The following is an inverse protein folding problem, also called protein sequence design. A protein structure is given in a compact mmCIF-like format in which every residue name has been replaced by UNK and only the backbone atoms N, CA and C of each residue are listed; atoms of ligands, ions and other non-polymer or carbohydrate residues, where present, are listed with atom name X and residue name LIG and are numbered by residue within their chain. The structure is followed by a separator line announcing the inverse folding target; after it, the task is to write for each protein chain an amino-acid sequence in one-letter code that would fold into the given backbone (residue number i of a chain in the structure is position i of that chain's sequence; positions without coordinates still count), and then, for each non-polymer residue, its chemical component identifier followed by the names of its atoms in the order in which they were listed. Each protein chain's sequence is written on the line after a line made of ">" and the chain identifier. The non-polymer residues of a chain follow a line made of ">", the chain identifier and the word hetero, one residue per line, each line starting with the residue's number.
data_IF_430440299704
#
_entry.id   IF_430440299704
#
_cell.length_a   1.000
_cell.length_b   1.000
_cell.length_c   1.000
_cell.angle_alpha   90.00
_cell.angle_beta   90.00
_cell.angle_gamma   90.00
#
_symmetry.space_group_name_H-M   'P 1'
#
loop_
_entity.id
_entity.type
_entity.pdbx_description
1 polymer ?
#
# COMPACT_ATOMS: atom_id res chain seq x y z
N UNK A 1 -11.02 -7.93 -34.62
CA UNK A 1 -9.36 -8.37 -34.10
C UNK A 1 -9.28 -6.64 -33.66
N UNK A 2 -8.63 -5.86 -34.74
CA UNK A 2 -8.70 -4.14 -34.04
C UNK A 2 -9.36 -3.63 -32.74
N UNK A 3 -10.68 -3.49 -32.84
CA UNK A 3 -11.40 -2.97 -31.80
C UNK A 3 -11.10 -4.11 -30.42
N UNK A 4 -11.00 -5.24 -30.36
CA UNK A 4 -10.55 -6.11 -29.46
C UNK A 4 -9.15 -5.97 -28.72
N UNK A 5 -8.27 -5.57 -29.68
CA UNK A 5 -6.58 -5.09 -29.04
C UNK A 5 -6.75 -3.75 -28.48
N UNK A 6 -7.26 -2.48 -29.24
CA UNK A 6 -7.50 -1.51 -28.51
C UNK A 6 -8.20 -1.43 -27.32
N UNK A 7 -9.42 -2.35 -27.01
CA UNK A 7 -10.24 -2.80 -25.67
C UNK A 7 -8.83 -3.23 -24.55
N UNK A 8 -8.32 -4.06 -24.81
CA UNK A 8 -7.29 -3.99 -24.36
C UNK A 8 -6.01 -3.91 -23.83
N UNK A 9 -5.55 -3.04 -24.41
CA UNK A 9 -4.44 -2.01 -24.39
C UNK A 9 -4.92 -1.06 -23.72
N UNK A 10 -6.68 -0.05 -23.86
CA UNK A 10 -7.12 0.77 -23.21
C UNK A 10 -7.33 0.30 -21.43
N UNK A 11 -7.60 -0.90 -21.53
CA UNK A 11 -7.66 -1.23 -20.12
C UNK A 11 -6.28 -1.71 -19.51
N UNK A 12 -5.40 -2.47 -19.64
CA UNK A 12 -4.31 -2.11 -19.55
C UNK A 12 -3.72 -1.26 -18.74
N UNK A 13 -3.25 0.00 -19.85
CA UNK A 13 -2.55 1.15 -19.88
C UNK A 13 -3.43 2.46 -18.44
N UNK A 14 -4.91 1.76 -18.67
CA UNK A 14 -5.71 2.58 -17.77
C UNK A 14 -5.51 1.71 -16.07
N UNK A 15 -5.34 0.23 -15.84
CA UNK A 15 -5.16 0.04 -14.65
C UNK A 15 -3.53 0.15 -14.06
N UNK A 16 -2.67 0.11 -15.40
CA UNK A 16 -1.45 0.40 -14.44
C UNK A 16 -1.12 1.92 -13.84
N UNK A 17 -1.67 2.89 -14.99
CA UNK A 17 -2.26 4.21 -14.35
C UNK A 17 -2.44 4.08 -12.53
N UNK A 18 -3.64 3.48 -12.52
CA UNK A 18 -4.46 3.70 -10.98
C UNK A 18 -3.47 2.78 -10.29
N UNK A 19 -2.92 1.67 -10.43
CA UNK A 19 -1.81 0.82 -9.90
C UNK A 19 -0.75 1.30 -9.32
N UNK A 20 -0.15 2.56 -10.47
CA UNK A 20 0.82 3.70 -10.27
C UNK A 20 0.77 4.02 -9.43
N UNK A 21 -0.63 4.89 -9.36
CA UNK A 21 -0.97 5.95 -8.53
C UNK A 21 -1.47 5.47 -6.96
N UNK A 22 -2.05 4.36 -7.04
CA UNK A 22 -2.40 3.65 -5.91
C UNK A 22 -0.86 3.23 -5.07
N UNK A 23 0.10 2.92 -5.50
CA UNK A 23 1.34 2.13 -5.22
C UNK A 23 2.03 3.76 -4.40
N UNK A 24 2.12 4.89 -5.41
CA UNK A 24 2.84 6.04 -4.90
C UNK A 24 1.98 6.75 -3.76
N UNK A 25 0.87 6.38 -3.40
CA UNK A 25 -0.10 7.04 -2.41
C UNK A 25 0.54 6.15 -1.44
N UNK A 26 0.27 4.75 -1.36
CA UNK A 26 0.53 4.22 -0.15
C UNK A 26 2.05 3.78 0.37
N UNK A 27 3.08 4.37 -0.69
CA UNK A 27 4.63 4.19 -0.11
C UNK A 27 4.89 5.27 0.21
N UNK A 28 3.70 6.85 0.70
CA UNK A 28 4.05 7.71 0.96
C UNK A 28 3.08 8.33 2.30
N UNK A 29 2.50 7.27 1.73
CA UNK A 29 1.39 7.28 3.39
C UNK A 29 2.06 7.87 4.39
N UNK A 30 1.68 8.57 5.18
CA UNK A 30 1.68 8.56 6.45
C UNK A 30 1.55 7.68 7.59
N UNK A 31 2.05 6.71 8.19
CA UNK A 31 1.83 6.02 8.82
C UNK A 31 1.67 6.08 10.30
N UNK A 32 1.49 7.35 10.60
CA UNK A 32 1.05 7.73 11.99
C UNK A 32 2.20 7.37 13.06
N UNK A 33 3.46 7.12 12.86
CA UNK A 33 4.10 6.44 13.60
C UNK A 33 5.71 6.76 12.94
N UNK A 34 7.04 7.49 13.99
CA UNK A 34 8.02 7.67 13.17
C UNK A 34 8.92 6.30 13.23
N UNK A 35 9.58 5.74 12.09
CA UNK A 35 10.11 4.98 11.42
C UNK A 35 11.55 4.91 11.06
N UNK A 36 11.86 6.08 10.77
CA UNK A 36 13.15 6.38 10.46
C UNK A 36 14.67 6.14 11.63
N UNK A 37 15.55 5.49 10.17
CA UNK A 37 16.59 5.19 11.23
C UNK A 37 16.14 4.10 12.29
N UNK A 38 14.67 3.59 12.42
CA UNK A 38 14.58 2.48 13.22
C UNK A 38 15.32 1.04 13.41
N UNK A 39 15.85 0.64 14.30
CA UNK A 39 15.79 -0.72 13.59
C UNK A 39 15.76 -1.57 14.63
N UNK A 40 15.26 -2.94 15.05
CA UNK A 40 15.22 -4.17 15.97
C UNK A 40 16.06 -5.62 15.48
N UNK A 41 16.21 -6.04 16.74
CA UNK A 41 16.36 -7.47 16.73
C UNK A 41 15.38 -8.17 18.04
N UNK A 42 15.08 -9.66 17.23
CA UNK A 42 13.96 -10.54 18.01
C UNK A 42 14.54 -11.27 18.84
N UNK A 43 14.43 -11.74 19.75
CA UNK A 43 15.27 -12.80 21.20
C UNK A 43 13.56 -13.53 21.11
N UNK A 44 13.59 -14.38 20.63
CA UNK A 44 12.03 -15.03 20.97
C UNK A 44 12.68 -16.91 21.62
N UNK A 45 13.72 -17.14 21.88
CA UNK A 45 14.17 -17.90 22.78
C UNK A 45 13.38 -18.29 24.53
N UNK A 46 13.19 -17.29 24.54
CA UNK A 46 12.45 -17.11 26.00
C UNK A 46 13.36 -16.38 26.96
N UNK A 47 14.32 -15.99 26.92
CA UNK A 47 15.60 -15.78 27.70
C UNK A 47 15.34 -13.64 28.18
N UNK A 48 14.65 -13.96 29.03
CA UNK A 48 13.98 -12.24 29.31
C UNK A 48 15.23 -11.24 30.01
N UNK A 49 16.16 -12.16 30.17
CA UNK A 49 17.96 -11.93 30.75
C UNK A 49 18.70 -11.33 29.36
N UNK A 50 18.23 -11.99 28.39
CA UNK A 50 18.79 -11.55 26.84
C UNK A 50 18.41 -10.59 26.55
N UNK A 51 17.31 -10.45 26.95
CA UNK A 51 16.57 -8.66 26.52
C UNK A 51 17.03 -7.60 27.25
N UNK A 52 17.10 -7.89 28.41
CA UNK A 52 17.62 -6.78 29.28
C UNK A 52 19.41 -6.10 29.00
N UNK A 53 19.69 -7.49 28.88
CA UNK A 53 20.77 -7.43 28.32
C UNK A 53 21.52 -6.41 27.17
N UNK A 54 20.56 -6.97 25.98
CA UNK A 54 20.72 -6.27 24.93
C UNK A 54 20.22 -4.63 25.14
N UNK A 55 18.99 -4.24 25.59
CA UNK A 55 18.58 -3.04 26.49
C UNK A 55 19.86 -1.84 26.66
N UNK A 56 20.38 -2.91 28.24
CA UNK A 56 21.48 -2.02 28.80
C UNK A 56 22.84 -2.23 27.83
N UNK A 57 23.01 -2.70 27.16
CA UNK A 57 24.17 -2.74 25.73
C UNK A 57 23.99 -1.94 25.15
N UNK A 58 22.86 -1.66 24.33
CA UNK A 58 22.21 -0.41 23.47
C UNK A 58 22.06 1.20 24.56
N UNK A 59 21.75 1.00 25.52
CA UNK A 59 21.36 2.38 26.10
C UNK A 59 23.20 2.77 26.86
N UNK A 60 24.14 1.81 26.60
CA UNK A 60 25.54 2.26 26.69
C UNK A 60 25.86 3.21 25.27
N UNK A 61 26.13 2.92 24.36
CA UNK A 61 26.64 3.30 23.24
C UNK A 61 25.65 4.75 23.00
N UNK A 62 26.71 5.77 22.67
CA UNK A 62 26.52 6.96 22.22
C UNK A 62 25.85 7.55 21.36
N UNK A 63 25.80 6.65 20.15
CA UNK A 63 25.22 6.29 19.11
C UNK A 63 23.49 5.83 18.81
N UNK A 64 23.56 5.15 20.24
CA UNK A 64 22.43 5.09 20.30
C UNK A 64 21.02 6.20 20.73
N UNK A 65 19.99 6.45 20.16
CA UNK A 65 19.31 7.24 20.66
C UNK A 65 17.57 6.90 20.68
N UNK A 66 17.82 6.43 21.77
CA UNK A 66 16.82 5.60 22.36
C UNK A 66 16.28 3.98 22.73
N UNK A 67 16.16 3.24 22.72
CA UNK A 67 15.70 2.07 22.67
C UNK A 67 14.14 1.64 23.90
N UNK A 68 13.27 1.10 23.18
CA UNK A 68 12.57 0.06 23.62
C UNK A 68 12.31 -1.20 23.03
N UNK A 69 11.68 -1.61 23.53
CA UNK A 69 10.43 -3.32 23.81
C UNK A 69 9.45 -3.08 23.30
N UNK A 70 8.93 -4.12 22.72
CA UNK A 70 7.81 -4.63 22.50
C UNK A 70 7.32 -6.04 21.98
N UNK A 71 6.16 -6.17 22.20
CA UNK A 71 5.50 -7.51 22.05
C UNK A 71 5.74 -7.94 20.63
N UNK A 72 4.89 -6.91 19.69
CA UNK A 72 4.85 -6.97 18.77
C UNK A 72 5.11 -5.77 17.84
N UNK A 73 5.08 -5.69 16.05
CA UNK A 73 5.27 -4.58 15.83
C UNK A 73 4.16 -4.01 14.95
N UNK A 74 3.88 -2.87 14.99
CA UNK A 74 2.68 -2.49 14.05
C UNK A 74 2.44 -2.85 12.94
N UNK A 75 3.81 -2.78 11.65
CA UNK A 75 3.50 -3.59 10.67
C UNK A 75 3.37 -5.06 10.69
N UNK A 76 3.17 -5.90 11.24
CA UNK A 76 3.32 -7.80 11.74
C UNK A 76 1.56 -7.62 12.01
N UNK A 77 0.67 -6.41 12.05
CA UNK A 77 -0.72 -6.95 12.33
C UNK A 77 -0.88 -7.07 14.05
N UNK A 78 -2.26 -7.02 14.03
CA UNK A 78 -3.01 -7.59 15.69
C UNK A 78 -3.42 -9.01 15.49
N UNK A 79 -3.50 -9.18 16.97
CA UNK A 79 -4.77 -10.34 17.48
C UNK A 79 -6.13 -9.37 17.37
N UNK A 80 -6.67 -10.03 18.43
CA UNK A 80 -7.74 -8.96 18.65
C UNK A 80 -8.50 -9.42 19.86
N UNK A 81 -8.99 -8.82 20.75
CA UNK A 81 -9.45 -8.88 22.53
C UNK A 81 -10.63 -8.12 22.62
N UNK A 82 -11.30 -8.36 23.03
CA UNK A 82 -13.03 -7.43 23.27
C UNK A 82 -12.46 -6.89 24.82
N UNK A 83 -13.52 -5.51 24.10
CA UNK A 83 -14.04 -4.64 25.09
C UNK A 83 -15.25 -4.48 26.09
N UNK A 84 -15.12 -4.54 27.56
CA UNK A 84 -16.40 -4.71 28.24
C UNK A 84 -16.59 -3.50 29.29
N UNK A 85 -17.20 -2.63 30.03
CA UNK A 85 -17.65 -1.84 30.77
C UNK A 85 -17.37 -2.55 31.95
N UNK A 86 -16.76 -1.97 33.16
CA UNK A 86 -16.82 -2.91 34.51
C UNK A 86 -18.24 -2.93 35.27
N UNK A 87 -18.15 -4.34 35.80
CA UNK A 87 -19.59 -4.63 36.40
C UNK A 87 -20.73 -4.80 35.46
N UNK A 88 -20.36 -5.18 33.75
CA UNK A 88 -20.79 -5.49 32.37
C UNK A 88 -20.75 -6.98 31.78
N UNK A 89 -21.67 -7.63 31.57
CA UNK A 89 -20.99 -9.33 30.74
C UNK A 89 -21.45 -8.32 29.10
N UNK A 90 -21.79 -7.73 28.60
CA UNK A 90 -21.64 -7.33 27.84
C UNK A 90 -20.48 -7.01 26.64
N UNK A 91 -20.46 -7.91 25.49
CA UNK A 91 -19.28 -7.55 24.57
C UNK A 91 -19.32 -6.05 23.83
N UNK A 92 -18.35 -5.13 24.16
CA UNK A 92 -18.92 -3.81 23.61
C UNK A 92 -18.36 -4.04 21.71
N UNK A 93 -17.01 -4.65 21.86
CA UNK A 93 -16.52 -4.56 20.50
C UNK A 93 -15.07 -4.97 20.58
N UNK A 94 -14.66 -5.46 19.54
CA UNK A 94 -13.24 -6.07 19.33
C UNK A 94 -11.96 -5.02 18.79
N UNK A 95 -11.00 -4.99 19.30
CA UNK A 95 -9.64 -4.26 19.56
C UNK A 95 -8.63 -4.89 18.76
N UNK A 96 -7.60 -3.87 18.23
CA UNK A 96 -6.86 -4.53 17.76
C UNK A 96 -5.19 -4.15 18.36
N UNK A 97 -5.54 -5.54 19.45
CA UNK A 97 -4.40 -5.44 20.37
C UNK A 97 -3.20 -6.37 20.42
N UNK A 98 -2.26 -6.82 21.23
CA UNK A 98 -1.21 -7.57 21.40
C UNK A 98 0.09 -6.55 21.54
N UNK A 99 0.34 -5.21 22.13
CA UNK A 99 0.81 -4.70 22.03
C UNK A 99 1.25 -4.09 23.63
N UNK A 100 1.77 -5.06 24.03
CA UNK A 100 3.05 -4.35 25.25
C UNK A 100 4.13 -4.05 24.73
N UNK A 101 3.94 -2.77 25.66
CA UNK A 101 5.67 -1.78 25.30
C UNK A 101 6.30 -1.42 26.34
N UNK A 102 7.77 -0.87 26.23
CA UNK A 102 7.94 -0.08 27.39
C UNK A 102 8.18 1.08 27.20
N UNK A 103 8.00 1.89 28.39
CA UNK A 103 8.11 3.31 27.96
C UNK A 103 8.80 4.22 27.54
N UNK A 104 9.67 3.71 26.56
CA UNK A 104 10.57 4.20 25.63
C UNK A 104 9.98 3.84 24.29
N UNK A 105 9.00 3.19 24.28
CA UNK A 105 8.14 2.98 23.15
C UNK A 105 7.69 4.21 21.92
N UNK A 106 6.80 4.83 23.14
CA UNK A 106 6.13 5.53 22.33
C UNK A 106 7.19 7.03 22.20
N UNK A 107 8.06 7.39 22.87
CA UNK A 107 9.03 8.38 22.03
C UNK A 107 9.84 8.12 20.86
N UNK A 108 10.36 6.87 20.94
CA UNK A 108 10.93 6.03 19.99
C UNK A 108 10.30 5.99 18.47
N UNK A 109 8.41 5.42 18.70
CA UNK A 109 7.76 5.89 17.53
C UNK A 109 6.99 7.06 17.59
N UNK A 110 7.63 8.06 18.13
CA UNK A 110 7.01 9.29 17.83
C UNK A 110 5.23 9.51 18.14
N UNK A 111 4.94 8.59 18.97
CA UNK A 111 3.56 8.33 19.45
C UNK A 111 3.05 9.45 19.54
N UNK A 112 2.34 10.44 19.03
CA UNK A 112 1.27 11.30 19.50
C UNK A 112 -0.23 11.54 20.46
N UNK A 113 0.52 11.73 21.96
CA UNK A 113 -0.58 11.66 22.42
C UNK A 113 -1.62 13.27 22.65
N UNK A 114 -3.05 12.75 22.42
CA UNK A 114 -3.99 13.98 22.06
C UNK A 114 -4.49 14.34 23.81
N UNK A 115 -4.79 12.97 24.29
CA UNK A 115 -5.00 13.09 25.92
C UNK A 115 -3.88 12.66 27.00
N UNK A 116 -3.88 13.02 28.14
CA UNK A 116 -3.39 12.64 28.82
C UNK A 116 -1.74 12.34 28.72
N UNK A 117 -1.33 10.96 29.60
CA UNK A 117 -0.03 10.30 28.87
C UNK A 117 0.34 8.79 28.46
N UNK A 118 1.53 8.12 28.60
CA UNK A 118 2.03 6.96 29.05
C UNK A 118 1.96 6.40 29.72
N UNK A 119 1.28 4.82 29.59
CA UNK A 119 0.97 4.11 31.12
C UNK A 119 2.41 4.24 31.96
N UNK A 120 2.04 4.05 33.09
CA UNK A 120 3.27 3.85 34.47
C UNK A 120 3.29 2.45 34.73
N UNK A 121 2.47 1.84 34.85
CA UNK A 121 2.46 0.40 35.66
C UNK A 121 1.57 -0.28 34.29
N UNK A 122 1.31 -1.93 35.06
CA UNK A 122 0.29 -2.24 34.10
C UNK A 122 -1.27 -2.56 34.17
N UNK A 123 -1.53 -1.71 35.13
CA UNK A 123 -2.88 -1.48 35.52
C UNK A 123 -3.56 -0.45 34.57
N UNK A 124 -1.92 0.70 33.85
CA UNK A 124 -2.65 1.50 32.89
C UNK A 124 -2.55 1.04 31.57
N UNK A 125 -3.96 1.46 30.52
CA UNK A 125 -3.12 1.86 29.14
C UNK A 125 -3.35 2.53 28.62
N UNK A 126 -3.03 2.96 27.29
CA UNK A 126 -3.42 4.04 25.99
C UNK A 126 -4.03 2.92 25.20
N UNK A 127 -5.08 4.38 24.83
CA UNK A 127 -6.23 3.91 23.81
C UNK A 127 -6.05 4.77 22.52
N UNK A 128 -6.46 4.09 21.42
CA UNK A 128 -6.77 5.35 20.28
C UNK A 128 -7.59 6.13 19.71
N UNK A 129 -7.87 7.59 18.88
CA UNK A 129 -8.89 8.13 18.95
C UNK A 129 -9.92 7.41 18.89
N UNK A 130 -9.74 6.25 17.84
CA UNK A 130 -10.85 5.19 17.53
C UNK A 130 -11.37 4.35 18.41
N UNK A 131 -11.18 3.95 19.11
CA UNK A 131 -11.30 4.03 20.71
C UNK A 131 -12.41 4.40 21.39
N UNK A 132 -11.87 5.66 21.98
CA UNK A 132 -12.89 6.83 22.27
C UNK A 132 -14.34 7.02 21.10
N UNK A 133 -13.66 7.13 20.17
CA UNK A 133 -15.04 7.20 19.01
C UNK A 133 -16.06 6.03 19.13
N UNK A 134 -15.48 4.38 19.47
CA UNK A 134 -16.51 3.88 19.07
C UNK A 134 -16.83 3.54 20.63
N UNK A 135 -15.99 3.62 21.64
CA UNK A 135 -16.66 4.10 23.27
C UNK A 135 -18.12 4.83 23.48
N UNK A 136 -18.29 5.75 22.42
CA UNK A 136 -19.37 7.23 22.72
C UNK A 136 -20.48 6.43 22.03
N UNK A 137 -20.40 5.08 21.85
CA UNK A 137 -21.68 4.28 20.96
C UNK A 137 -22.74 3.79 22.13
N UNK A 138 -21.80 3.38 23.12
CA UNK A 138 -22.23 3.11 23.87
C UNK A 138 -22.00 3.01 25.61
N UNK A 139 -21.22 4.47 25.74
CA UNK A 139 -21.65 5.09 27.29
C UNK A 139 -21.47 6.74 26.94
N UNK A 140 -21.76 7.41 27.66
CA UNK A 140 -20.81 9.23 27.57
C UNK A 140 -20.52 8.99 28.41
N UNK A 141 -19.16 9.08 27.43
CA UNK A 141 -18.05 9.73 27.69
C UNK A 141 -18.01 11.13 27.11
N UNK A 142 -18.23 11.84 27.21
CA UNK A 142 -18.64 13.63 27.16
C UNK A 142 -17.56 14.26 27.92
N UNK A 143 -17.33 13.58 29.00
CA UNK A 143 -15.63 14.58 29.93
C UNK A 143 -14.69 13.50 29.80
N UNK A 144 -14.42 13.10 28.39
CA UNK A 144 -13.23 12.21 28.37
C UNK A 144 -13.19 10.99 28.63
N UNK A 145 -12.00 10.06 27.62
CA UNK A 145 -11.45 8.52 28.28
C UNK A 145 -10.73 8.78 29.33
N UNK A 146 -9.47 9.28 29.46
CA UNK A 146 -8.87 9.51 30.70
C UNK A 146 -9.08 9.08 32.04
N UNK A 147 -8.87 8.36 33.02
CA UNK A 147 -8.95 7.68 34.07
C UNK A 147 -11.00 6.65 34.19
N UNK A 148 -11.18 6.93 32.97
CA UNK A 148 -12.11 5.98 32.66
C UNK A 148 -11.60 4.12 32.98
N UNK A 149 -12.12 3.38 33.20
CA UNK A 149 -11.89 1.89 33.31
C UNK A 149 -12.78 0.67 32.42
N UNK A 150 -12.12 0.06 31.70
CA UNK A 150 -12.12 -0.84 30.86
C UNK A 150 -11.57 -2.26 31.32
N UNK A 151 -12.22 -3.57 31.30
CA UNK A 151 -11.72 -4.86 31.21
C UNK A 151 -11.43 -5.35 29.89
N UNK A 152 -10.35 -5.58 29.20
CA UNK A 152 -9.64 -6.50 28.16
C UNK A 152 -9.88 -7.61 28.26
N UNK A 153 -10.49 -9.15 27.52
CA UNK A 153 -10.06 -10.13 27.40
C UNK A 153 -8.27 -10.23 27.37
N UNK A 154 -8.36 -11.90 27.01
CA UNK A 154 -6.72 -11.73 26.67
C UNK A 154 -5.57 -11.05 27.38
N UNK A 155 -5.87 -10.08 28.29
CA UNK A 155 -5.24 -9.51 29.09
C UNK A 155 -5.76 -9.94 30.91
N UNK A 156 -6.49 -10.25 30.84
CA UNK A 156 -6.46 -10.72 32.39
C UNK A 156 -5.45 -11.46 32.61
N UNK A 157 -4.93 -10.36 34.02
CA UNK A 157 -3.87 -10.69 35.10
C UNK A 157 -4.31 -11.19 36.31
N UNK A 158 -5.56 -11.61 36.55
CA UNK A 158 -5.85 -11.93 37.84
C UNK A 158 -5.79 -13.71 38.14
N UNK A 159 -5.37 -14.40 38.75
CA UNK A 159 -5.63 -15.32 39.37
C UNK A 159 -6.97 -15.79 40.43
N UNK A 160 -6.86 -15.02 40.30
CA UNK A 160 -8.89 -14.98 40.99
C UNK A 160 -10.12 -15.21 39.84
N UNK A 161 -10.73 -15.14 40.60
CA UNK A 161 -12.22 -15.03 39.69
C UNK A 161 -12.46 -13.91 39.58
N UNK A 162 -11.92 -12.71 40.08
CA UNK A 162 -12.24 -11.56 39.75
C UNK A 162 -11.52 -10.43 38.43
N UNK A 163 -12.23 -9.92 37.60
CA UNK A 163 -11.72 -9.43 36.38
C UNK A 163 -10.24 -8.06 36.88
N UNK A 164 -9.62 -8.14 36.06
CA UNK A 164 -8.38 -6.91 36.09
C UNK A 164 -8.92 -6.02 34.89
N UNK A 165 -9.40 -5.00 35.81
CA UNK A 165 -9.57 -3.69 35.48
C UNK A 165 -8.20 -2.97 34.25
N UNK A 166 -8.48 -2.09 33.76
CA UNK A 166 -7.69 -0.99 32.92
C UNK A 166 -7.95 -0.03 33.15
N UNK A 167 -6.85 1.08 33.38
CA UNK A 167 -7.64 2.33 33.47
C UNK A 167 -6.77 2.90 32.20
N UNK A 168 -7.73 4.00 31.50
CA UNK A 168 -6.88 4.41 30.47
C UNK A 168 -6.42 6.05 30.86
N UNK A 169 -4.80 5.90 30.35
CA UNK A 169 -3.92 7.14 31.26
C UNK A 169 -4.30 8.22 29.98
N UNK A 170 -3.90 7.52 28.60
CA UNK A 170 -3.83 8.78 27.90
C UNK A 170 -4.61 7.69 26.38
N UNK A 171 -5.30 8.93 25.30
CA UNK A 171 -5.11 8.69 24.29
C UNK A 171 -4.46 9.30 23.12
N UNK A 172 -4.32 8.63 22.38
CA UNK A 172 -3.31 8.86 21.21
C UNK A 172 -3.74 8.74 20.08
N UNK A 173 -3.16 9.62 18.99
CA UNK A 173 -3.45 9.98 17.40
C UNK A 173 -3.34 8.17 17.01
N UNK A 174 -4.35 7.70 16.30
CA UNK A 174 -4.75 6.66 15.13
C UNK A 174 -3.61 6.08 14.55
N UNK A 175 -2.57 5.30 14.24
CA UNK A 175 -1.82 4.92 13.51
C UNK A 175 -1.57 3.76 12.94
N UNK A 176 -1.31 3.74 11.54
CA UNK A 176 -0.94 2.43 10.88
C UNK A 176 -0.84 0.97 11.41
N UNK A 177 -1.74 -0.07 11.71
CA UNK A 177 -1.88 -1.57 12.30
C UNK A 177 -1.69 -2.15 11.00
N UNK A 178 -0.64 -3.08 10.92
CA UNK A 178 -0.73 -3.70 9.08
C UNK A 178 0.03 -3.35 8.71
N UNK A 179 0.42 -4.01 7.96
CA UNK A 179 0.83 -3.42 6.11
C UNK A 179 -0.25 -2.62 4.98
N UNK A 180 -0.03 -1.49 4.60
CA UNK A 180 -1.11 -0.76 3.79
C UNK A 180 -2.27 -1.60 2.64
N UNK A 181 -1.44 -2.77 2.66
CA UNK A 181 -2.29 -3.62 1.77
C UNK A 181 -3.42 -4.72 2.44
N UNK A 182 -3.09 -4.84 3.74
CA UNK A 182 -4.25 -5.61 5.30
C UNK A 182 -3.84 -4.44 6.36
N UNK A 183 -4.59 -3.58 6.02
CA UNK A 183 -4.36 -2.50 7.38
C UNK A 183 -5.52 -3.01 8.69
N UNK A 184 -5.34 -3.24 9.53
CA UNK A 184 -6.71 -3.50 10.98
C UNK A 184 -7.32 -2.36 11.18
N UNK A 185 -8.13 -1.73 10.71
CA UNK A 185 -9.51 -0.91 10.88
C UNK A 185 -9.82 -0.60 12.21
N UNK A 186 -9.61 -1.67 12.98
CA UNK A 186 -10.11 -1.81 14.66
C UNK A 186 -9.71 -0.99 15.72
N UNK A 187 -10.11 0.03 16.35
CA UNK A 187 -9.38 0.53 17.43
C UNK A 187 -8.68 -0.39 17.94
N UNK A 188 -7.30 0.56 18.88
CA UNK A 188 -6.41 -0.18 19.51
C UNK A 188 -6.02 0.25 20.58
N UNK A 189 -5.46 -0.35 21.27
CA UNK A 189 -4.66 -0.04 22.99
C UNK A 189 -3.34 -0.54 22.71
N UNK A 190 -2.68 0.33 23.78
CA UNK A 190 -1.53 -0.16 23.88
C UNK A 190 -1.29 -0.55 25.33
N UNK A 191 -0.56 -1.82 25.85
CA UNK A 191 -0.67 -1.96 27.23
C UNK A 191 1.18 -1.90 27.80
N UNK A 192 0.94 -1.60 29.02
CA UNK A 192 2.61 -1.31 29.57
C UNK A 192 3.20 -2.51 29.72
N UNK A 193 4.71 -3.01 29.55
CA UNK A 193 5.57 -4.02 29.65
C UNK A 193 6.58 -3.46 30.45
N UNK A 194 6.88 -4.17 31.51
CA UNK A 194 8.35 -4.00 31.99
C UNK A 194 9.17 -4.75 31.30
N UNK A 195 10.31 -4.16 30.91
CA UNK A 195 11.53 -4.96 30.60
C UNK A 195 11.66 -6.03 31.82
N UNK A 196 12.43 -7.06 30.68
CA UNK A 196 12.79 -8.37 31.95
C UNK A 196 11.61 -8.88 32.79
N UNK A 197 11.22 -8.26 33.05
CA UNK A 197 9.18 -8.73 34.17
C UNK A 197 8.93 -9.81 33.36
N UNK A 198 8.34 -11.25 34.63
CA UNK A 198 8.31 -12.06 34.03
C UNK A 198 6.55 -12.09 33.71
N UNK A 199 5.86 -11.06 33.96
CA UNK A 199 4.75 -10.56 33.39
C UNK A 199 4.63 -10.14 31.99
N UNK A 200 6.08 -10.20 31.34
CA UNK A 200 5.92 -9.28 29.72
C UNK A 200 6.81 -9.95 29.13
N UNK A 201 6.28 -9.95 28.04
CA UNK A 201 7.60 -10.53 27.15
C UNK A 201 6.92 -10.23 25.95
N UNK A 202 8.27 -9.06 25.70
CA UNK A 202 8.43 -7.92 24.53
C UNK A 202 9.74 -8.94 23.88
N UNK A 203 9.65 -9.88 22.88
CA UNK A 203 10.71 -10.23 22.15
C UNK A 203 11.73 -8.81 21.11
N UNK A 204 10.92 -8.12 20.74
CA UNK A 204 11.42 -7.10 20.16
C UNK A 204 12.35 -5.68 20.96
N UNK A 205 13.69 -5.72 20.52
CA UNK A 205 14.29 -4.99 21.60
C UNK A 205 14.25 -3.96 19.91
N UNK A 206 14.27 -2.40 20.18
CA UNK A 206 14.00 -1.29 19.10
C UNK A 206 15.16 -0.29 19.79
N UNK A 207 15.58 0.38 18.17
CA UNK A 207 16.13 1.45 18.87
C UNK A 207 16.51 2.19 17.42
N UNK A 208 16.69 3.48 17.62
CA UNK A 208 17.05 4.32 16.88
C UNK A 208 18.68 4.68 16.76
N UNK A 209 19.37 4.81 15.41
CA UNK A 209 20.79 5.08 15.62
C UNK A 209 21.29 6.02 14.40
N UNK A 210 22.25 7.00 14.33
CA UNK A 210 22.36 8.00 13.67
C UNK A 210 22.29 8.07 12.18
N UNK A 211 23.26 6.71 11.76
CA UNK A 211 23.89 6.29 10.77
C UNK A 211 24.07 5.14 10.71
N UNK A 212 24.19 4.28 9.05
CA UNK A 212 24.18 2.81 9.16
C UNK A 212 25.79 2.87 9.61
N UNK A 213 26.58 3.68 9.48
CA UNK A 213 27.95 3.37 9.92
C UNK A 213 28.51 3.00 11.37
N UNK A 214 26.87 3.14 12.28
CA UNK A 214 27.05 3.10 13.50
C UNK A 214 26.65 1.44 13.78
N UNK A 215 25.87 0.98 12.89
CA UNK A 215 25.35 -0.17 13.00
C UNK A 215 26.79 -1.52 13.04
N UNK A 216 27.45 -1.43 12.79
CA UNK A 216 29.06 -2.50 12.75
C UNK A 216 29.34 -2.16 14.73
N UNK A 217 28.91 -1.35 14.83
CA UNK A 217 29.38 -0.96 16.06
C UNK A 217 28.60 -1.36 17.09
N UNK A 218 27.36 -1.16 16.96
CA UNK A 218 25.96 -1.33 18.08
C UNK A 218 26.01 -3.33 17.58
N UNK A 219 25.93 -4.05 16.21
CA UNK A 219 26.35 -5.48 16.25
C UNK A 219 26.88 -6.50 17.20
N UNK A 220 28.43 -5.35 17.38
CA UNK A 220 29.73 -5.76 17.96
C UNK A 220 28.74 -6.28 19.43
N UNK A 221 28.74 -5.19 19.82
CA UNK A 221 28.04 -4.46 21.30
C UNK A 221 27.11 -5.43 21.51
N UNK A 222 26.09 -5.84 20.94
CA UNK A 222 24.86 -6.67 21.03
C UNK A 222 25.20 -8.27 20.85
N UNK A 223 26.07 -8.34 20.23
CA UNK A 223 26.64 -10.15 20.50
C UNK A 223 27.47 -10.20 21.37
N UNK A 224 28.39 -9.39 21.66
CA UNK A 224 29.53 -9.60 22.97
C UNK A 224 28.55 -9.38 24.81
N UNK A 225 26.93 -8.67 24.43
CA UNK A 225 25.90 -8.94 25.35
C UNK A 225 25.20 -9.84 25.78
N UNK A 226 25.22 -10.88 24.50
CA UNK A 226 24.14 -11.62 23.87
C UNK A 226 25.74 -13.02 23.62
N UNK A 227 26.83 -12.77 24.66
CA UNK A 227 27.76 -14.59 24.39
C UNK A 227 27.78 -14.86 23.51
N UNK A 228 28.23 -14.15 21.78
CA UNK A 228 28.22 -14.77 21.34
C UNK A 228 27.60 -14.90 20.53
N UNK A 229 26.28 -14.85 20.22
CA UNK A 229 24.98 -15.57 19.57
C UNK A 229 24.99 -14.40 18.53
N UNK A 230 25.12 -15.19 17.16
CA UNK A 230 24.33 -14.11 15.98
C UNK A 230 23.40 -13.85 15.64
N UNK A 231 23.36 -12.47 15.68
CA UNK A 231 22.56 -10.94 16.33
C UNK A 231 22.13 -10.69 14.44
N UNK A 232 20.79 -10.93 14.40
CA UNK A 232 20.43 -10.50 12.83
C UNK A 232 19.71 -8.41 13.40
N UNK A 233 20.11 -7.79 13.28
CA UNK A 233 20.08 -6.34 13.15
C UNK A 233 18.96 -6.22 11.62
N UNK A 234 17.43 -5.38 12.01
CA UNK A 234 16.61 -5.59 11.11
C UNK A 234 16.94 -4.34 11.18
N UNK A 235 16.33 -3.52 9.27
CA UNK A 235 15.83 -2.20 9.88
C UNK A 235 14.45 -2.13 9.21
N UNK A 236 13.84 -1.30 10.39
CA UNK A 236 12.32 -1.00 10.24
C UNK A 236 12.11 -0.67 8.69
N UNK A 237 12.55 0.15 8.14
CA UNK A 237 12.25 0.58 6.84
C UNK A 237 12.29 -0.27 5.64
N UNK A 238 13.80 -1.50 5.76
CA UNK A 238 13.70 -1.96 4.73
C UNK A 238 12.64 -3.16 4.88
N UNK A 239 12.17 -3.74 6.00
CA UNK A 239 10.90 -4.58 6.00
C UNK A 239 9.72 -4.02 5.52
N UNK A 240 9.27 -2.45 6.13
CA UNK A 240 8.26 -1.72 5.70
C UNK A 240 8.04 -1.75 3.71
N UNK A 241 9.56 -1.65 3.25
CA UNK A 241 9.86 -1.14 1.97
C UNK A 241 9.27 -3.08 1.03
N UNK A 242 9.89 -4.22 2.01
CA UNK A 242 9.68 -5.55 1.61
C UNK A 242 8.01 -5.66 1.60
N UNK A 243 7.42 -5.21 2.25
CA UNK A 243 6.17 -5.06 2.10
C UNK A 243 5.58 -5.03 1.63
N UNK A 244 6.25 -3.77 0.72
CA UNK A 244 5.00 -2.84 -0.64
C UNK A 244 5.86 -3.87 -1.96
N UNK A 245 7.32 -4.06 -2.03
CA UNK A 245 7.64 -5.47 -2.80
C UNK A 245 6.74 -6.28 -3.98
N UNK A 246 5.45 -6.93 -3.19
CA UNK A 246 4.94 -7.38 -4.16
C UNK A 246 3.88 -6.68 -5.00
N UNK A 247 3.27 -5.19 -4.35
CA UNK A 247 2.74 -4.46 -5.36
C UNK A 247 4.10 -3.74 -6.37
N UNK A 248 4.80 -3.62 -5.99
CA UNK A 248 5.80 -2.69 -6.94
C UNK A 248 5.96 -3.88 -7.84
N UNK A 249 5.87 -5.27 -7.92
CA UNK A 249 6.33 -6.25 -8.60
C UNK A 249 5.02 -6.30 -9.48
N UNK A 250 3.59 -6.28 -9.05
CA UNK A 250 2.69 -6.43 -9.95
C UNK A 250 2.61 -5.37 -10.92
N UNK A 251 2.89 -4.02 -10.59
CA UNK A 251 3.07 -2.56 -10.83
C UNK A 251 4.39 -3.30 -12.82
N UNK A 252 5.17 -3.27 -12.33
CA UNK A 252 6.19 -3.77 -13.17
C UNK A 252 5.38 -4.86 -14.11
N UNK A 253 5.57 -6.05 -13.46
CA UNK A 253 4.73 -6.86 -14.88
C UNK A 253 3.49 -5.93 -15.35
N UNK A 254 2.88 -5.59 -14.60
CA UNK A 254 1.68 -5.32 -15.80
C UNK A 254 2.59 -3.95 -16.64
N UNK A 255 2.81 -2.97 -16.27
CA UNK A 255 3.96 -2.24 -17.63
C UNK A 255 4.56 -2.79 -18.45
N UNK A 256 4.92 -4.28 -18.21
CA UNK A 256 5.72 -5.10 -18.74
C UNK A 256 4.98 -5.73 -20.15
N UNK A 257 3.95 -6.28 -19.09
CA UNK A 257 2.54 -6.61 -19.96
C UNK A 257 1.78 -5.80 -20.80
N UNK A 258 1.57 -4.42 -20.78
CA UNK A 258 0.91 -3.60 -21.02
C UNK A 258 1.92 -3.31 -22.54
N UNK A 259 3.05 -3.45 -22.29
CA UNK A 259 3.98 -2.69 -23.48
C UNK A 259 4.00 -3.66 -24.38
N UNK A 260 4.00 -4.98 -24.24
CA UNK A 260 4.08 -6.30 -25.08
C UNK A 260 2.97 -6.13 -26.06
N UNK A 261 1.74 -6.26 -25.37
CA UNK A 261 0.02 -6.28 -25.80
C UNK A 261 0.37 -4.48 -27.00
N UNK A 262 0.67 -3.84 -26.48
CA UNK A 262 0.82 -2.39 -27.58
C UNK A 262 1.09 -2.90 -28.74
N UNK A 263 2.52 -3.50 -28.11
CA UNK A 263 3.54 -3.95 -29.52
C UNK A 263 2.96 -4.72 -30.74
N UNK A 264 2.09 -5.66 -29.75
CA UNK A 264 1.13 -6.80 -31.02
C UNK A 264 -0.07 -5.87 -31.61
N UNK A 265 -0.47 -4.94 -30.84
CA UNK A 265 -1.46 -4.19 -31.17
C UNK A 265 -0.86 -3.32 -32.84
N UNK A 266 0.34 -3.06 -32.40
CA UNK A 266 0.86 -1.82 -33.53
C UNK A 266 0.84 -2.93 -35.07
N UNK A 267 1.67 -3.57 -34.34
CA UNK A 267 1.80 -5.38 -35.70
C UNK A 267 0.46 -5.26 -36.07
N UNK A 268 -0.78 -5.76 -35.49
CA UNK A 268 -2.03 -6.43 -36.16
C UNK A 268 -2.68 -5.12 -36.97
N UNK A 269 -2.59 -3.88 -36.06
CA UNK A 269 -3.07 -2.82 -36.82
C UNK A 269 -2.21 -2.59 -38.23
N UNK A 270 -0.79 -2.61 -38.05
CA UNK A 270 -0.13 -2.50 -39.70
C UNK A 270 -0.91 -3.41 -40.97
N UNK A 271 -0.90 -4.59 -40.31
CA UNK A 271 -1.44 -5.88 -41.12
C UNK A 271 -2.92 -5.14 -41.56
N UNK A 272 -3.56 -4.82 -40.84
CA UNK A 272 -4.97 -4.07 -40.87
C UNK A 272 -5.21 -3.52 -42.56
N UNK A 273 -4.18 -2.21 -41.83
CA UNK A 273 -4.22 -1.24 -42.55
C UNK A 273 -4.14 -1.14 -44.24
N UNK A 274 -2.97 -2.41 -44.10
CA UNK A 274 -2.62 -2.97 -45.65
C UNK A 274 -3.77 -3.66 -45.92
N UNK A 275 -4.39 -4.58 -45.15
CA UNK A 275 -5.33 -5.55 -46.24
C UNK A 275 -6.44 -4.64 -46.63
N UNK A 276 -6.60 -3.32 -45.50
CA UNK A 276 -8.31 -2.59 -45.90
C UNK A 276 -7.72 -1.99 -47.01
N UNK A 277 -6.30 -0.91 -47.30
CA UNK A 277 -5.99 -0.59 -48.25
C UNK A 277 -5.83 -1.45 -49.50
N UNK A 278 -5.78 -2.22 -49.77
CA UNK A 278 -5.79 -3.10 -50.46
C UNK A 278 -7.44 -3.27 -50.96
N UNK A 279 -8.33 -3.94 -50.23
CA UNK A 279 -9.24 -3.87 -50.51
C UNK A 279 -10.19 -2.76 -50.97
N UNK A 280 -10.25 -1.31 -50.84
CA UNK A 280 -10.39 -0.24 -50.76
C UNK A 280 -9.30 0.31 -51.73
N UNK A 281 -8.97 -0.61 -53.01
CA UNK A 281 -7.61 0.42 -53.89
C UNK A 281 -8.51 1.04 -54.84
N UNK A 282 -9.44 0.35 -55.36
CA UNK A 282 -9.92 0.74 -56.48
C UNK A 282 -11.38 1.58 -55.87
N UNK A 283 -12.08 2.24 -54.75
CA UNK A 283 -12.44 3.54 -54.68
C UNK A 283 -11.26 4.22 -54.05
N UNK A 284 -10.31 4.50 -53.74
CA UNK A 284 -9.73 5.17 -53.80
C UNK A 284 -8.86 5.64 -54.57
N UNK A 285 -9.15 4.89 -56.10
CA UNK A 285 -7.95 4.90 -56.87
C UNK A 285 -9.71 6.33 -58.04
N UNK A 286 -10.67 5.85 -58.21
CA UNK A 286 -12.04 6.30 -58.35
C UNK A 286 -11.84 7.79 -57.73
N UNK A 287 -11.95 7.74 -56.27
CA UNK A 287 -12.11 9.41 -55.63
C UNK A 287 -10.90 10.34 -56.19
N UNK A 288 -9.93 9.55 -56.71
CA UNK A 288 -8.16 10.66 -56.67
C UNK A 288 -8.45 10.83 -57.83
N UNK A 289 -9.15 10.13 -58.67
CA UNK A 289 -9.28 10.51 -60.21
C UNK A 289 -10.57 12.07 -60.31
N UNK A 290 -11.44 11.68 -59.62
CA UNK A 290 -12.66 13.03 -58.76
C UNK A 290 -11.86 13.94 -58.33
N UNK A 291 -10.34 14.19 -58.02
CA UNK A 291 -9.91 15.30 -57.58
C UNK A 291 -9.99 15.26 -56.29
N UNK A 292 -10.46 14.21 -55.12
CA UNK A 292 -10.16 13.96 -53.93
C UNK A 292 -8.76 14.20 -53.55
N UNK A 293 -8.57 14.78 -52.34
CA UNK A 293 -6.74 14.91 -51.99
C UNK A 293 -6.16 13.86 -51.06
N UNK A 294 -4.82 13.31 -51.17
CA UNK A 294 -4.07 12.29 -50.09
C UNK A 294 -5.15 12.54 -48.45
N UNK A 295 -5.44 13.77 -48.28
CA UNK A 295 -5.97 14.32 -46.77
C UNK A 295 -7.38 13.85 -46.97
N UNK A 296 -8.21 14.05 -48.03
CA UNK A 296 -9.51 13.18 -47.66
C UNK A 296 -9.81 11.82 -47.61
N UNK A 297 -9.01 10.82 -48.85
CA UNK A 297 -8.77 9.83 -48.72
C UNK A 297 -8.28 9.16 -46.77
N UNK A 298 -7.21 9.95 -46.59
CA UNK A 298 -6.70 9.87 -45.17
C UNK A 298 -7.88 9.84 -44.09
N UNK A 299 -8.39 11.33 -44.24
CA UNK A 299 -9.71 11.51 -43.21
C UNK A 299 -10.62 10.54 -42.98
N UNK A 300 -11.31 9.77 -44.35
CA UNK A 300 -12.30 8.79 -44.42
C UNK A 300 -11.67 7.84 -43.23
N UNK A 301 -10.34 7.21 -44.22
CA UNK A 301 -9.46 5.86 -43.04
C UNK A 301 -9.00 6.29 -41.82
N UNK A 302 -9.15 7.18 -41.80
CA UNK A 302 -9.06 7.46 -40.14
C UNK A 302 -10.49 7.72 -39.01
N UNK A 303 -11.30 8.25 -39.94
CA UNK A 303 -12.90 8.35 -39.26
C UNK A 303 -13.46 6.77 -39.04
N UNK A 304 -13.28 5.98 -39.80
CA UNK A 304 -13.61 4.61 -39.13
C UNK A 304 -12.78 3.67 -38.26
N UNK A 305 -11.33 3.57 -38.11
CA UNK A 305 -10.64 3.03 -37.45
C UNK A 305 -11.29 3.92 -36.50
N UNK A 306 -10.42 5.06 -35.98
CA UNK A 306 -11.18 5.90 -34.64
C UNK A 306 -12.49 5.89 -33.89
N UNK A 307 -13.38 5.66 -34.80
CA UNK A 307 -14.65 5.47 -34.59
C UNK A 307 -14.83 4.41 -33.76
N UNK A 308 -14.80 3.07 -34.16
CA UNK A 308 -14.16 1.57 -33.64
C UNK A 308 -13.37 1.50 -32.80
N UNK A 309 -12.47 2.34 -32.80
CA UNK A 309 -11.44 2.42 -31.47
C UNK A 309 -11.92 3.18 -30.68
N UNK A 310 -12.78 4.03 -30.57
CA UNK A 310 -13.47 4.90 -29.45
C UNK A 310 -14.49 4.38 -28.58
N UNK A 311 -15.60 3.22 -29.70
CA UNK A 311 -15.93 2.35 -29.38
C UNK A 311 -15.77 1.28 -27.99
N UNK A 312 -14.40 0.56 -28.61
CA UNK A 312 -13.87 -0.17 -27.67
C UNK A 312 -12.76 0.57 -26.56
N UNK A 313 -12.56 1.42 -26.74
CA UNK A 313 -11.91 2.64 -25.59
C UNK A 313 -13.10 2.74 -24.57
N UNK A 314 -13.96 3.29 -24.60
CA UNK A 314 -15.50 3.14 -23.79
C UNK A 314 -15.90 2.16 -23.41
N UNK A 315 -15.56 1.03 -23.92
CA UNK A 315 -16.16 -0.12 -22.99
C UNK A 315 -14.85 -0.79 -22.21
N UNK A 316 -13.70 -0.13 -22.56
CA UNK A 316 -12.16 -0.88 -21.79
C UNK A 316 -12.45 0.03 -20.35
N UNK A 317 -12.85 1.31 -20.70
CA UNK A 317 -12.69 2.90 -19.59
C UNK A 317 -13.89 2.06 -18.18
N UNK A 318 -14.76 1.35 -18.85
CA UNK A 318 -15.97 0.45 -18.16
C UNK A 318 -15.65 -0.49 -17.42
N UNK A 319 -14.93 -1.60 -18.14
CA UNK A 319 -14.38 -2.47 -17.36
C UNK A 319 -13.46 -2.30 -16.59
N UNK A 320 -12.77 -1.67 -16.73
CA UNK A 320 -11.26 -1.05 -16.13
C UNK A 320 -11.42 -0.05 -14.87
N UNK A 321 -13.14 0.74 -14.84
CA UNK A 321 -13.42 0.93 -13.47
C UNK A 321 -13.97 0.09 -12.63
N UNK A 322 -15.04 -0.77 -12.99
CA UNK A 322 -15.43 -2.17 -12.46
C UNK A 322 -14.11 -3.00 -11.29
N UNK A 323 -12.77 -3.24 -12.74
CA UNK A 323 -12.09 -4.23 -11.74
C UNK A 323 -11.09 -3.09 -11.37
N UNK A 324 -10.96 -1.99 -11.11
CA UNK A 324 -10.31 -1.23 -10.29
C UNK A 324 -11.06 -0.61 -8.50
N UNK A 325 -12.21 -0.53 -8.90
CA UNK A 325 -12.92 -0.34 -8.17
C UNK A 325 -12.96 -1.80 -7.16
N UNK A 326 -12.99 -2.81 -7.20
CA UNK A 326 -13.27 -3.96 -6.89
C UNK A 326 -11.91 -4.31 -6.06
N UNK A 327 -10.61 -3.96 -7.17
CA UNK A 327 -9.10 -4.71 -6.53
C UNK A 327 -8.68 -3.36 -5.19
N UNK A 328 -9.18 -2.33 -5.51
CA UNK A 328 -9.10 -1.05 -4.76
C UNK A 328 -9.76 -1.01 -3.39
N UNK A 329 -10.78 -2.28 -3.26
CA UNK A 329 -11.33 -2.77 -1.62
C UNK A 329 -10.45 -3.04 -0.52
N UNK A 330 -9.74 -3.60 -0.92
CA UNK A 330 -8.97 -4.43 -0.45
C UNK A 330 -7.52 -3.81 0.30
N UNK A 331 -7.57 -2.33 0.22
CA UNK A 331 -7.06 -1.09 0.54
C UNK A 331 -7.39 -0.34 1.65
N UNK A 332 -6.80 0.39 2.96
CA UNK A 332 -7.29 1.32 3.46
C UNK A 332 -7.35 2.60 2.83
N UNK A 333 -6.08 2.79 2.70
CA UNK A 333 -5.68 3.98 1.90
C UNK A 333 -6.41 3.78 0.73
N UNK A 334 -7.46 4.31 -0.10
CA UNK A 334 -7.50 4.45 -2.06
C UNK A 334 -7.22 5.61 -2.12
N UNK A 335 -6.77 5.20 -4.01
CA UNK A 335 -6.75 6.42 -4.15
C UNK A 335 -8.37 6.34 -4.78
N UNK A 336 -8.54 7.82 -5.74
CA UNK A 336 -9.78 8.14 -5.93
C UNK A 336 -9.58 7.66 -7.32
N UNK A 337 -10.70 7.38 -8.21
CA UNK A 337 -11.39 6.96 -9.35
C UNK A 337 -11.25 8.25 -9.87
N UNK A 338 -10.09 9.01 -10.15
CA UNK A 338 -10.35 9.80 -11.12
C UNK A 338 -10.96 9.93 -12.58
N UNK A 339 -11.97 10.71 -13.03
CA UNK A 339 -11.76 10.32 -14.92
C UNK A 339 -10.81 10.56 -15.73
N UNK A 340 -10.06 11.45 -15.00
CA UNK A 340 -8.42 12.13 -16.13
C UNK A 340 -7.66 10.54 -16.41
N UNK A 341 -7.57 9.30 -15.22
CA UNK A 341 -6.72 8.27 -15.36
C UNK A 341 -7.49 7.37 -16.22
N UNK A 342 -8.81 7.07 -16.88
CA UNK A 342 -9.46 6.85 -18.25
C UNK A 342 -9.47 7.68 -19.40
N UNK A 343 -9.78 8.81 -19.25
CA UNK A 343 -9.97 10.17 -20.04
C UNK A 343 -8.18 9.81 -20.74
N UNK A 344 -7.03 10.00 -19.71
CA UNK A 344 -5.70 10.00 -20.08
C UNK A 344 -4.98 8.95 -21.03
N UNK A 345 -5.44 7.62 -20.14
CA UNK A 345 -5.46 6.04 -20.74
C UNK A 345 -5.89 6.00 -22.05
N UNK A 346 -7.43 6.25 -22.33
CA UNK A 346 -7.71 6.03 -24.17
C UNK A 346 -7.10 7.36 -24.41
N UNK A 347 -7.00 8.40 -24.41
CA UNK A 347 -6.28 9.18 -25.22
C UNK A 347 -5.40 8.92 -25.88
N UNK A 348 -4.37 8.77 -24.59
CA UNK A 348 -2.67 8.19 -25.28
C UNK A 348 -2.79 6.89 -26.15
N UNK A 349 -3.30 6.00 -26.16
CA UNK A 349 -3.65 4.53 -26.72
C UNK A 349 -4.35 5.00 -28.27
N UNK A 350 -5.43 6.24 -28.18
CA UNK A 350 -6.32 6.42 -29.51
C UNK A 350 -4.98 7.51 -30.09
N UNK A 351 -4.14 8.35 -29.38
CA UNK A 351 -2.91 8.82 -30.47
C UNK A 351 -2.08 7.76 -30.89
N UNK A 352 -1.63 7.12 -30.34
CA UNK A 352 -0.56 6.05 -30.73
C UNK A 352 -1.35 5.63 -31.94
N UNK A 353 -2.72 5.05 -31.90
CA UNK A 353 -3.22 3.98 -32.90
C UNK A 353 -3.55 5.41 -33.88
N UNK A 354 -3.84 6.57 -33.77
CA UNK A 354 -4.11 7.58 -34.90
C UNK A 354 -2.68 7.59 -35.66
N UNK A 355 -1.74 8.05 -35.15
CA UNK A 355 -0.32 8.13 -35.43
C UNK A 355 0.05 6.96 -36.47
N UNK A 356 -0.23 6.04 -35.72
CA UNK A 356 0.65 4.61 -37.30
C UNK A 356 -0.29 5.02 -38.25
N UNK A 357 -1.83 4.93 -38.08
CA UNK A 357 -2.60 4.96 -39.22
C UNK A 357 -2.01 5.72 -40.32
N UNK A 358 -1.75 6.84 -39.50
CA UNK A 358 -1.35 8.32 -40.63
C UNK A 358 -0.27 8.13 -41.14
N UNK A 359 0.50 7.65 -40.47
CA UNK A 359 2.19 7.32 -40.73
C UNK A 359 1.89 6.45 -42.04
N UNK A 360 1.47 4.41 -41.59
CA UNK A 360 1.05 3.96 -42.31
C UNK A 360 0.51 4.74 -44.35
N UNK A 361 -1.01 4.71 -43.75
CA UNK A 361 -1.55 5.87 -45.02
C UNK A 361 -0.97 6.92 -45.67
N UNK A 362 0.30 7.88 -45.25
CA UNK A 362 1.10 8.50 -46.17
C UNK A 362 1.82 7.80 -46.72
N UNK A 363 2.61 6.53 -46.53
CA UNK A 363 3.45 5.90 -47.04
C UNK A 363 2.67 4.94 -48.14
N UNK A 364 1.40 4.50 -48.41
CA UNK A 364 0.93 4.38 -49.00
C UNK A 364 0.19 5.27 -49.99
N UNK A 365 -0.35 6.62 -49.53
CA UNK A 365 -0.60 7.71 -50.58
C UNK A 365 0.61 8.08 -51.39
N UNK A 366 1.88 8.09 -51.02
CA UNK A 366 2.81 8.01 -51.72
C UNK A 366 3.54 7.48 -52.93
N UNK A 367 3.04 5.87 -52.23
CA UNK A 367 3.30 4.90 -53.47
C UNK A 367 2.44 5.27 -54.70
N UNK A 368 3.49 4.87 -55.98
CA UNK A 368 2.94 5.37 -57.00
C UNK A 368 1.56 4.50 -57.67
N UNK A 369 0.45 4.98 -58.29
CA UNK A 369 -0.43 4.67 -58.37
C UNK A 369 -0.62 3.70 -59.71
N UNK A 370 0.21 4.13 -60.72
CA UNK A 370 0.55 3.28 -61.81
C UNK A 370 0.88 1.79 -61.65
N UNK A 371 2.14 1.37 -60.38
CA UNK A 371 2.51 0.09 -60.00
C UNK A 371 1.05 -0.59 -59.42
N UNK A 372 0.58 -0.49 -58.85
CA UNK A 372 -0.81 -0.57 -58.33
C UNK A 372 -2.04 -1.53 -59.57
N UNK A 373 -2.16 -0.63 -60.88
CA UNK A 373 -3.01 -1.00 -61.58
C UNK A 373 -2.67 -2.39 -62.84
N UNK A 374 -0.89 -2.34 -62.59
CA UNK A 374 -0.09 -3.10 -63.04
C UNK A 374 0.47 -4.49 -62.86
N UNK A 375 -0.50 -4.63 -61.72
CA UNK A 375 -0.12 -6.55 -61.27
C UNK A 375 -1.76 -7.11 -61.30
N UNK A 376 -2.28 -6.84 -62.72
CA UNK A 376 -3.30 -7.38 -62.96
C UNK A 376 -3.02 -8.19 -64.03
#
# INVERSE_FOLDING_TARGET
>A
MLGFQVLINVFLVVMMLIIGRQYQKVTHADTGYDYDNLYYISLFDGDRQAITRAVRALESLPEVNGVATAYNLPFNGSNGDNVYLPDDDRELFNIADQYECSDGFYDLMGIEFLEGRAPRDSSEIVVDEKFVTKMAEFTDWSDGAVGKQVFITGHDRSRSSERSYFTISGVYRSYIIGNLTGVDPRPSALFYGEIGSMSSWMPHVLFKVDSSTSLGMTKAALEKALEGREINIVSYEEQMRAAYDDSKKMRNTMAIGSVFSLLIALLGLIGFIRDESLRRSKEMAVRKINGATTRDILGVFAADILKLSAVAALLACIAAFFVASRWLEQFAEKVSLNPLYFIGGALLVLAIVLGVVVLNCLRIARANPVESLKNE
#
